data_IF_321170424511
#
_entry.id   IF_321170424511
#
_cell.length_a   1.000
_cell.length_b   1.000
_cell.length_c   1.000
_cell.angle_alpha   90.00
_cell.angle_beta   90.00
_cell.angle_gamma   90.00
#
_symmetry.space_group_name_H-M   'P 1'
#
loop_
_entity.id
_entity.type
_entity.pdbx_description
1 polymer ?
#
# COMPACT_ATOMS: atom_id res chain seq x y z
N UNK A 1 -3.64 -13.30 -14.89
CA UNK A 1 -3.79 -12.27 -14.18
C UNK A 1 -5.68 -12.06 -14.32
N UNK A 2 -6.05 -12.42 -13.08
CA UNK A 2 -7.64 -12.17 -13.28
C UNK A 2 -8.08 -10.91 -12.49
N UNK A 3 -7.73 -10.38 -12.18
CA UNK A 3 -8.00 -8.94 -11.94
C UNK A 3 -7.52 -7.69 -12.35
N UNK A 4 -7.91 -6.95 -13.65
CA UNK A 4 -8.36 -5.90 -14.30
C UNK A 4 -8.32 -4.56 -13.62
N UNK A 5 -8.76 -4.60 -12.71
CA UNK A 5 -8.88 -3.47 -11.84
C UNK A 5 -8.89 -3.87 -10.07
N UNK A 6 -8.62 -3.24 -9.14
CA UNK A 6 -8.44 -3.08 -8.02
C UNK A 6 -8.73 -1.80 -7.28
N UNK A 7 -9.58 -1.89 -6.24
CA UNK A 7 -9.81 -0.91 -5.37
C UNK A 7 -8.83 -0.30 -4.51
N UNK A 8 -8.48 1.01 -4.10
CA UNK A 8 -7.98 1.20 -3.31
C UNK A 8 -7.91 1.73 -2.48
N UNK A 9 -7.40 2.31 -1.04
CA UNK A 9 -7.91 3.33 -0.41
C UNK A 9 -6.42 3.87 0.23
N UNK A 10 -6.04 5.66 0.34
CA UNK A 10 -5.10 5.82 0.99
C UNK A 10 -5.30 7.14 2.19
N UNK A 11 -4.15 7.31 3.66
CA UNK A 11 -4.35 8.74 3.77
C UNK A 11 -4.06 9.60 4.00
N UNK A 12 -2.99 9.54 3.06
CA UNK A 12 -2.28 10.97 2.60
C UNK A 12 -1.84 10.88 1.19
N UNK A 13 -1.30 12.04 1.21
CA UNK A 13 -0.91 12.29 -0.85
C UNK A 13 0.47 12.79 -0.54
N UNK A 14 1.11 12.99 -1.47
CA UNK A 14 2.53 13.62 -1.42
C UNK A 14 2.60 14.43 -3.82
N UNK A 15 3.08 15.25 -3.36
CA UNK A 15 3.80 15.26 -4.67
C UNK A 15 5.39 15.18 -4.91
N UNK A 16 6.00 14.31 -5.82
CA UNK A 16 7.48 14.47 -6.37
C UNK A 16 7.76 15.75 -7.06
N UNK A 17 7.15 16.10 -7.59
CA UNK A 17 7.49 17.74 -8.22
C UNK A 17 7.19 19.03 -7.53
N UNK A 18 7.42 20.04 -7.77
CA UNK A 18 7.06 21.63 -7.00
C UNK A 18 7.96 22.10 -5.85
N UNK A 19 7.50 23.25 -5.26
CA UNK A 19 8.85 23.58 -4.40
C UNK A 19 7.70 24.14 -3.23
N UNK A 20 6.65 24.15 -3.74
CA UNK A 20 5.93 24.80 -1.97
C UNK A 20 6.46 23.99 -0.95
N UNK A 21 5.86 24.43 0.49
CA UNK A 21 6.24 24.40 1.56
C UNK A 21 5.64 23.46 2.00
N UNK A 22 4.19 22.84 1.71
CA UNK A 22 3.43 21.88 1.58
C UNK A 22 4.11 20.47 1.03
N UNK A 23 4.51 20.60 -0.08
CA UNK A 23 5.08 19.89 -0.92
C UNK A 23 6.33 19.08 -0.16
N UNK A 24 7.31 20.14 0.26
CA UNK A 24 7.95 19.53 0.77
C UNK A 24 7.73 19.26 2.30
N UNK A 25 6.76 19.87 2.78
CA UNK A 25 6.46 19.10 3.91
C UNK A 25 5.93 17.39 3.86
N UNK A 26 5.52 17.49 2.49
CA UNK A 26 4.64 16.05 2.20
C UNK A 26 5.57 15.07 1.99
N UNK A 27 6.43 15.42 1.48
CA UNK A 27 7.94 14.74 1.19
C UNK A 27 8.71 14.27 2.57
N UNK A 28 8.80 15.03 3.82
CA UNK A 28 9.22 14.96 4.49
C UNK A 28 8.60 13.89 4.97
N UNK A 29 7.41 14.03 5.17
CA UNK A 29 6.05 12.67 5.90
C UNK A 29 6.26 11.12 5.01
N UNK A 30 6.67 11.46 3.46
CA UNK A 30 6.51 9.97 3.03
C UNK A 30 7.82 9.53 3.07
N UNK A 31 9.07 10.74 3.76
CA UNK A 31 10.60 9.92 3.99
C UNK A 31 10.43 9.19 5.43
N UNK A 32 9.43 9.75 6.39
CA UNK A 32 9.53 9.49 7.03
C UNK A 32 8.74 8.03 7.69
N UNK A 33 7.61 7.81 6.45
CA UNK A 33 6.77 6.57 6.14
C UNK A 33 8.20 5.31 5.89
N UNK A 34 8.58 5.61 4.67
CA UNK A 34 9.57 4.29 3.94
C UNK A 34 10.72 4.62 5.41
N UNK A 35 10.96 4.72 6.04
CA UNK A 35 11.52 4.69 7.52
C UNK A 35 11.24 4.47 8.47
N UNK A 36 9.79 4.47 8.75
CA UNK A 36 9.32 4.20 10.03
C UNK A 36 10.07 5.02 11.27
N UNK A 37 10.20 6.32 10.68
CA UNK A 37 10.50 7.32 11.42
C UNK A 37 9.86 7.46 13.29
N UNK A 38 10.44 7.88 14.14
CA UNK A 38 9.99 8.31 15.11
C UNK A 38 9.18 9.92 14.83
N UNK A 39 8.05 10.05 14.98
CA UNK A 39 7.14 11.45 14.49
C UNK A 39 6.37 11.97 15.86
N UNK A 40 6.32 12.77 16.12
CA UNK A 40 5.37 13.50 17.15
C UNK A 40 6.15 13.67 18.48
N UNK A 41 5.31 14.22 19.46
CA UNK A 41 5.45 14.49 20.64
C UNK A 41 4.82 14.28 21.99
N UNK A 42 5.28 12.93 22.54
CA UNK A 42 6.20 11.96 22.73
C UNK A 42 6.68 11.10 21.51
N UNK A 43 7.93 10.68 21.33
CA UNK A 43 7.90 9.86 19.87
C UNK A 43 7.06 8.39 19.83
N UNK A 44 6.55 8.84 18.39
CA UNK A 44 5.53 7.46 17.91
C UNK A 44 6.76 7.10 16.59
N UNK A 45 6.46 5.75 16.46
CA UNK A 45 6.72 5.15 15.44
C UNK A 45 5.67 5.64 14.06
N UNK A 46 6.26 5.94 12.78
CA UNK A 46 5.20 6.64 11.85
C UNK A 46 4.16 5.56 11.38
N UNK A 47 4.32 4.55 11.72
CA UNK A 47 3.52 3.33 11.81
C UNK A 47 2.53 2.99 12.45
N UNK A 48 2.49 3.50 13.89
CA UNK A 48 1.87 3.67 14.85
C UNK A 48 1.25 4.84 14.89
N UNK A 49 1.68 6.11 13.99
CA UNK A 49 0.65 7.25 13.86
C UNK A 49 0.00 7.23 12.74
N UNK A 50 0.02 6.19 11.65
CA UNK A 50 -0.58 5.84 10.81
C UNK A 50 -1.87 4.90 11.28
N UNK A 51 -2.19 4.41 12.10
CA UNK A 51 -2.88 3.10 12.46
C UNK A 51 -3.66 4.40 13.94
N UNK A 52 -2.78 4.95 14.61
CA UNK A 52 -4.06 5.86 15.81
C UNK A 52 -4.27 6.87 14.69
N UNK A 53 -4.04 7.37 13.62
CA UNK A 53 -4.89 8.59 13.05
C UNK A 53 -6.11 7.80 12.11
N UNK A 54 -5.84 6.70 11.74
CA UNK A 54 -7.33 5.94 11.05
C UNK A 54 -7.94 5.55 12.47
N UNK A 55 -7.39 4.93 13.69
CA UNK A 55 -8.65 4.96 14.46
C UNK A 55 -9.28 5.67 15.25
N UNK A 56 -8.61 6.44 15.21
CA UNK A 56 -8.88 8.15 15.88
C UNK A 56 -10.22 8.76 14.75
N UNK A 57 -10.10 8.69 13.40
CA UNK A 57 -10.76 9.14 12.96
C UNK A 57 -11.96 8.65 11.95
N UNK A 58 -12.14 7.04 12.13
CA UNK A 58 -12.54 6.17 11.47
C UNK A 58 -13.94 6.21 10.83
N UNK A 59 -14.62 7.68 11.81
CA UNK A 59 -15.84 7.81 11.13
C UNK A 59 -16.08 8.45 10.02
N UNK A 60 -14.82 9.32 9.89
CA UNK A 60 -14.84 10.28 8.61
C UNK A 60 -13.95 10.01 7.67
N UNK A 61 -13.35 8.78 7.56
CA UNK A 61 -12.59 7.99 6.63
C UNK A 61 -13.40 8.03 5.66
N UNK A 62 -13.30 7.80 4.42
CA UNK A 62 -14.10 7.26 3.10
C UNK A 62 -13.98 5.47 2.68
N UNK A 63 -13.09 5.35 3.58
CA UNK A 63 -12.91 3.99 3.75
C UNK A 63 -12.55 2.80 5.14
N UNK A 64 -13.48 3.67 6.04
CA UNK A 64 -13.71 3.11 6.97
C UNK A 64 -13.90 1.69 7.01
N UNK A 65 -14.91 0.72 6.28
CA UNK A 65 -15.37 0.16 5.73
C UNK A 65 -14.12 -1.03 5.40
N UNK A 66 -12.97 -0.70 5.17
CA UNK A 66 -12.34 -1.38 4.78
C UNK A 66 -11.39 -2.37 5.95
N UNK A 67 -11.72 -2.07 6.59
CA UNK A 67 -11.13 -1.95 8.13
C UNK A 67 -12.32 -2.83 9.15
N UNK A 68 -12.95 -4.13 8.58
CA UNK A 68 -13.48 -4.61 9.21
C UNK A 68 -13.35 -5.70 9.85
N UNK A 69 -13.82 -6.35 11.38
CA UNK A 69 -13.02 -7.55 11.84
C UNK A 69 -12.76 -8.58 11.73
N UNK A 70 -13.05 -8.91 10.35
CA UNK A 70 -13.07 -10.31 9.77
C UNK A 70 -11.74 -10.11 8.42
N UNK A 71 -11.30 -8.66 8.35
CA UNK A 71 -10.44 -8.04 7.50
C UNK A 71 -9.50 -8.88 7.80
N UNK A 72 -8.63 -9.77 6.67
CA UNK A 72 -7.02 -10.11 6.89
C UNK A 72 -6.04 -9.08 6.27
N UNK A 73 -5.32 -8.52 6.94
CA UNK A 73 -4.34 -7.44 6.77
C UNK A 73 -3.01 -8.45 6.30
N UNK A 74 -2.91 -8.04 4.72
CA UNK A 74 -1.87 -8.85 4.21
C UNK A 74 -0.50 -7.80 3.59
N UNK A 75 0.52 -7.72 3.92
CA UNK A 75 1.52 -6.41 3.67
C UNK A 75 2.34 -6.87 2.67
N UNK A 76 2.12 -6.25 1.47
CA UNK A 76 2.85 -6.31 -0.04
C UNK A 76 4.57 -6.27 0.86
N UNK A 77 5.35 -7.42 0.16
CA UNK A 77 6.64 -7.46 -0.42
C UNK A 77 7.43 -6.58 -0.65
N UNK A 78 8.57 -6.09 -0.51
CA UNK A 78 9.35 -5.34 -1.08
C UNK A 78 9.91 -6.02 -2.38
N UNK A 79 10.64 -4.66 -3.35
CA UNK A 79 11.13 -5.13 -4.70
C UNK A 79 12.20 -5.84 -4.35
N UNK A 80 12.76 -5.82 -3.48
CA UNK A 80 14.18 -7.00 -2.87
C UNK A 80 13.51 -8.62 -2.34
N UNK A 81 14.24 -9.39 -2.71
CA UNK A 81 14.37 -10.59 -1.92
C UNK A 81 14.49 -9.91 -0.24
N UNK A 82 13.57 -10.58 0.78
CA UNK A 82 13.51 -10.23 1.91
C UNK A 82 14.60 -10.89 2.27
N UNK A 83 15.80 -9.81 3.32
CA UNK A 83 16.43 -10.50 4.16
C UNK A 83 16.33 -10.63 5.70
N UNK A 84 17.01 -11.73 6.40
CA UNK A 84 16.93 -10.72 8.00
C UNK A 84 17.33 -10.11 8.35
N UNK A 85 16.50 -9.20 9.52
CA UNK A 85 16.37 -8.23 9.96
C UNK A 85 16.67 -6.62 8.96
N UNK A 86 15.98 -6.70 7.51
CA UNK A 86 15.13 -6.09 7.04
C UNK A 86 13.85 -4.89 7.22
N UNK A 87 14.04 -3.52 7.25
CA UNK A 87 13.07 -3.28 7.58
C UNK A 87 11.96 -3.36 6.58
N UNK A 88 10.66 -3.78 7.03
CA UNK A 88 9.66 -4.12 5.99
C UNK A 88 8.24 -2.86 6.50
N UNK A 89 8.73 -1.80 6.10
CA UNK A 89 7.22 -0.67 6.60
C UNK A 89 5.69 -1.17 5.99
N UNK A 90 5.45 -1.69 4.93
CA UNK A 90 4.43 -2.20 5.11
C UNK A 90 3.62 -3.54 6.28
N UNK A 91 4.61 -4.32 6.58
CA UNK A 91 4.58 -5.13 7.56
C UNK A 91 4.44 -4.23 9.14
N UNK A 92 5.22 -3.44 9.43
CA UNK A 92 4.66 -2.41 10.58
C UNK A 92 3.81 -1.84 10.59
N UNK A 93 3.06 -1.34 9.34
CA UNK A 93 1.66 -0.38 9.24
C UNK A 93 0.83 -1.52 9.39
N UNK A 94 0.63 -2.67 8.92
CA UNK A 94 0.00 -3.78 9.05
C UNK A 94 -0.26 -4.45 10.56
N UNK A 95 0.99 -4.43 11.42
CA UNK A 95 0.94 -5.05 12.28
C UNK A 95 -0.05 -3.77 13.14
N UNK A 96 0.24 -2.27 13.30
CA UNK A 96 0.04 -1.28 13.93
C UNK A 96 -1.26 -1.14 13.52
N UNK A 97 -1.88 -1.07 12.45
CA UNK A 97 -3.42 -1.51 12.26
C UNK A 97 -4.08 -2.46 12.83
N UNK A 98 -3.72 -3.52 13.23
CA UNK A 98 -3.75 -5.08 13.77
C UNK A 98 -4.25 -4.51 15.45
N UNK A 99 -3.09 -4.00 15.79
CA UNK A 99 -2.72 -3.44 17.25
C UNK A 99 -4.17 -2.37 17.56
N UNK A 100 -4.55 -1.58 16.41
CA UNK A 100 -5.43 -0.53 17.18
C UNK A 100 -6.99 -0.97 16.66
N UNK A 101 -7.06 -2.64 16.67
CA UNK A 101 -8.06 -3.18 16.32
C UNK A 101 -8.80 -2.86 14.93
N UNK A 102 -8.14 -2.89 13.66
CA UNK A 102 -8.27 -2.46 12.10
C UNK A 102 -7.69 -3.65 11.34
N UNK A 103 -8.37 -4.61 11.67
CA UNK A 103 -8.26 -6.13 10.97
C UNK A 103 -8.30 -7.14 11.92
N UNK A 104 -8.51 -8.17 11.75
CA UNK A 104 -8.55 -9.51 12.03
C UNK A 104 -7.07 -9.79 12.97
N UNK A 105 -6.29 -10.49 11.80
CA UNK A 105 -4.54 -10.38 11.82
C UNK A 105 -4.11 -9.98 11.17
N UNK A 106 -2.66 -9.78 10.96
CA UNK A 106 -1.79 -9.93 10.07
C UNK A 106 -1.19 -11.21 8.93
N UNK A 107 -1.36 -11.48 8.06
CA UNK A 107 -0.74 -12.65 7.85
C UNK A 107 0.76 -12.11 6.73
N UNK A 108 1.98 -12.97 6.31
CA UNK A 108 2.64 -12.54 5.25
C UNK A 108 2.54 -13.64 4.65
N UNK A 109 1.47 -13.57 3.90
CA UNK A 109 1.21 -14.79 3.19
C UNK A 109 1.54 -14.48 1.33
N UNK A 110 2.21 -12.99 0.96
CA UNK A 110 3.48 -13.29 -0.06
C UNK A 110 4.82 -13.36 0.33
N UNK A 111 5.51 -13.73 -0.50
CA UNK A 111 6.77 -13.40 -0.77
C UNK A 111 7.25 -13.30 -2.32
N UNK A 112 8.50 -12.77 -2.37
CA UNK A 112 9.40 -11.97 -3.23
C UNK A 112 10.29 -13.15 -3.42
N UNK A 113 10.01 -13.81 -4.55
CA UNK A 113 11.13 -15.28 -5.34
C UNK A 113 11.89 -14.82 -6.14
N UNK A 114 11.92 -13.10 -7.17
CA UNK A 114 12.58 -13.25 -7.75
C UNK A 114 12.73 -11.32 -7.69
N UNK A 115 14.39 -10.73 -7.96
CA UNK A 115 14.17 -9.68 -7.46
C UNK A 115 13.23 -8.53 -8.50
N UNK A 116 12.51 -7.59 -8.23
CA UNK A 116 12.14 -6.60 -9.27
C UNK A 116 13.06 -5.25 -8.84
N UNK A 117 13.27 -4.44 -9.97
CA UNK A 117 13.67 -3.11 -10.22
C UNK A 117 12.56 -2.30 -9.17
N UNK A 118 12.97 -1.42 -8.90
CA UNK A 118 12.42 -0.24 -7.85
C UNK A 118 11.74 0.56 -8.69
N UNK A 119 10.17 0.53 -8.94
CA UNK A 119 9.51 1.61 -10.13
C UNK A 119 10.47 3.06 -9.97
N UNK A 120 10.05 3.49 -8.66
CA UNK A 120 10.46 4.99 -7.55
C UNK A 120 11.99 5.30 -8.39
N UNK A 121 12.90 4.46 -8.97
CA UNK A 121 14.24 4.91 -9.75
C UNK A 121 14.13 4.33 -10.80
N UNK A 122 13.41 3.67 -11.33
CA UNK A 122 13.38 3.21 -13.10
C UNK A 122 12.85 4.10 -13.52
N UNK A 123 13.99 3.82 -15.10
CA UNK A 123 12.78 4.47 -15.71
C UNK A 123 11.83 3.96 -16.24
N UNK A 124 10.54 4.73 -17.03
CA UNK A 124 9.29 4.29 -17.30
C UNK A 124 9.33 3.15 -18.20
N UNK A 125 10.21 3.12 -19.21
CA UNK A 125 10.31 1.65 -19.82
C UNK A 125 10.94 0.40 -19.03
N UNK A 126 11.62 0.87 -18.45
CA UNK A 126 12.04 -0.62 -16.95
C UNK A 126 11.51 -0.54 -15.70
N UNK A 127 9.58 0.18 -15.46
CA UNK A 127 9.31 0.05 -14.43
C UNK A 127 8.38 -1.42 -14.61
N UNK A 128 8.75 -2.56 -13.77
CA UNK A 128 8.10 -4.13 -13.58
C UNK A 128 6.69 -3.32 -13.68
N UNK A 129 6.06 -4.25 -14.92
CA UNK A 129 4.67 -4.51 -14.96
C UNK A 129 3.68 -4.91 -13.48
N UNK A 130 2.32 -5.11 -13.59
CA UNK A 130 1.88 -5.58 -12.73
C UNK A 130 1.73 -7.44 -12.74
N UNK A 131 2.14 -7.67 -14.15
CA UNK A 131 2.57 -9.05 -14.68
C UNK A 131 3.94 -9.39 -13.94
N UNK A 132 4.97 -8.95 -14.12
CA UNK A 132 6.55 -8.60 -13.45
C UNK A 132 6.34 -9.20 -11.99
N UNK A 133 5.53 -8.24 -11.11
CA UNK A 133 5.11 -8.54 -10.51
C UNK A 133 4.20 -9.70 -9.65
N UNK A 134 2.98 -9.85 -10.20
CA UNK A 134 2.84 -10.92 -10.04
C UNK A 134 3.31 -12.51 -10.13
N UNK A 135 4.59 -12.63 -11.39
CA UNK A 135 5.64 -13.60 -11.53
C UNK A 135 6.45 -13.59 -10.49
N UNK A 136 7.34 -12.34 -10.02
CA UNK A 136 7.94 -12.55 -9.25
C UNK A 136 7.81 -12.79 -7.26
N UNK A 137 6.27 -13.31 -7.02
CA UNK A 137 5.75 -13.52 -6.15
C UNK A 137 5.08 -14.86 -5.88
N UNK A 138 5.95 -15.41 -4.66
CA UNK A 138 4.80 -16.89 -4.33
C UNK A 138 4.08 -16.54 -3.75
N UNK A 139 3.19 -17.29 -3.24
CA UNK A 139 2.06 -17.14 -1.80
C UNK A 139 2.89 -18.26 -0.97
N UNK A 140 3.17 -18.05 0.16
CA UNK A 140 3.97 -18.40 1.31
C UNK A 140 2.53 -19.04 2.60
N UNK A 141 2.21 -19.98 2.73
CA UNK A 141 1.44 -20.35 4.03
C UNK A 141 0.23 -20.86 3.85
N UNK A 142 -1.29 -20.35 4.59
CA UNK A 142 -2.28 -20.20 4.23
C UNK A 142 -3.32 -19.71 4.81
N UNK A 143 -3.82 -18.19 4.14
CA UNK A 143 -5.04 -18.16 4.72
C UNK A 143 -6.39 -18.87 4.93
N UNK A 144 -6.72 -18.99 6.57
CA UNK A 144 -7.98 -19.61 6.39
C UNK A 144 -9.35 -18.86 6.21
N UNK A 145 -9.95 -19.50 5.02
CA UNK A 145 -10.97 -19.14 4.37
C UNK A 145 -11.37 -17.55 4.29
N UNK A 146 -10.53 -16.49 3.88
CA UNK A 146 -10.55 -15.18 3.47
C UNK A 146 -11.89 -14.58 3.29
N UNK A 147 -12.74 -14.10 3.73
CA UNK A 147 -13.94 -13.55 3.19
C UNK A 147 -13.03 -12.38 2.36
N UNK A 148 -12.54 -10.95 3.40
CA UNK A 148 -11.87 -9.95 3.35
C UNK A 148 -10.46 -9.83 3.25
N UNK A 149 -9.60 -9.44 1.98
CA UNK A 149 -8.07 -9.38 2.34
C UNK A 149 -8.07 -7.50 2.25
N UNK A 150 -7.22 -7.02 2.78
CA UNK A 150 -7.00 -5.77 2.38
C UNK A 150 -4.96 -6.31 2.26
N UNK A 151 -4.84 -5.64 1.17
CA UNK A 151 -3.69 -5.43 0.80
C UNK A 151 -2.86 -4.10 1.47
N UNK A 152 -1.89 -3.99 2.06
CA UNK A 152 -1.20 -3.09 3.38
C UNK A 152 0.26 -2.99 2.29
N UNK A 153 0.08 -1.56 1.88
CA UNK A 153 1.33 -1.16 1.51
C UNK A 153 1.51 0.37 2.02
N UNK A 154 3.16 1.30 1.80
CA UNK A 154 3.32 2.21 2.22
C UNK A 154 3.38 3.41 1.18
N UNK A 155 3.47 3.47 0.07
CA UNK A 155 3.46 4.38 -0.43
C UNK A 155 2.84 3.70 -2.46
N UNK A 156 1.75 4.08 -2.66
CA UNK A 156 1.15 3.70 -3.63
C UNK A 156 1.59 4.93 -5.14
N UNK A 157 2.54 4.70 -5.80
CA UNK A 157 2.63 5.46 -7.16
C UNK A 157 1.60 5.17 -8.12
N UNK A 158 1.51 4.22 -8.93
CA UNK A 158 0.69 3.60 -10.43
C UNK A 158 0.38 2.40 -9.99
N UNK A 159 0.18 1.64 -8.75
CA UNK A 159 -0.55 0.65 -8.43
C UNK A 159 0.40 -0.37 -8.97
N UNK A 160 1.10 -0.48 -9.86
CA UNK A 160 1.54 -2.25 -10.21
C UNK A 160 2.49 -3.04 -9.56
N UNK A 161 2.63 -3.23 -8.33
CA UNK A 161 2.84 -3.61 -7.10
C UNK A 161 1.84 -4.20 -6.89
N UNK A 162 0.99 -3.49 -5.82
CA UNK A 162 -0.25 -4.26 -5.21
C UNK A 162 -1.02 -4.90 -6.03
N UNK A 163 -1.45 -4.33 -7.49
CA UNK A 163 -2.44 -4.90 -8.31
C UNK A 163 -1.32 -6.60 -9.09
N UNK A 164 0.03 -6.84 -8.85
CA UNK A 164 0.29 -7.68 -9.46
C UNK A 164 0.00 -8.73 -8.35
N UNK A 165 0.21 -8.05 -6.92
CA UNK A 165 0.36 -9.06 -5.20
C UNK A 165 -1.23 -8.91 -5.09
N UNK A 166 -2.36 -8.26 -5.41
CA UNK A 166 -4.10 -8.68 -5.14
C UNK A 166 -4.17 -9.92 -6.50
N UNK A 167 -3.67 -10.12 -7.84
CA UNK A 167 -3.64 -11.37 -8.43
C UNK A 167 -3.21 -12.86 -8.11
N UNK A 168 -2.04 -12.48 -7.59
CA UNK A 168 -1.18 -13.57 -7.03
C UNK A 168 -2.37 -14.05 -5.88
N UNK A 169 -2.75 -13.08 -5.09
CA UNK A 169 -3.86 -13.85 -3.98
C UNK A 169 -5.37 -14.04 -4.69
N UNK A 170 -6.06 -13.60 -5.84
CA UNK A 170 -6.69 -13.93 -6.65
C UNK A 170 -6.94 -15.52 -6.84
N UNK A 171 -5.48 -15.77 -7.72
CA UNK A 171 -5.57 -17.03 -7.81
C UNK A 171 -5.62 -18.48 -7.20
N UNK A 172 -5.68 -17.91 -5.80
CA UNK A 172 -6.14 -18.96 -4.46
C UNK A 172 -6.95 -18.47 -3.72
N UNK A 173 -7.51 -17.47 -3.95
CA UNK A 173 -8.71 -16.87 -3.00
C UNK A 173 -9.89 -16.56 -4.54
N UNK A 174 -9.88 -17.25 -5.03
CA UNK A 174 -10.88 -16.42 -6.09
C UNK A 174 -12.68 -15.93 -5.52
N UNK A 175 -12.96 -16.18 -4.24
CA UNK A 175 -14.23 -15.58 -3.56
C UNK A 175 -13.75 -14.60 -2.93
N UNK A 176 -12.36 -14.23 -2.26
CA UNK A 176 -11.99 -12.92 -1.34
C UNK A 176 -12.07 -11.81 -1.86
N UNK A 177 -13.15 -10.75 -1.16
CA UNK A 177 -13.45 -9.23 -1.47
C UNK A 177 -11.82 -8.90 -1.21
N UNK A 178 -10.78 -9.08 -2.12
CA UNK A 178 -9.44 -8.23 -2.09
C UNK A 178 -9.53 -6.84 -2.53
N UNK A 179 -8.98 -5.50 -1.43
CA UNK A 179 -8.77 -4.22 -1.98
C UNK A 179 -7.40 -3.86 -0.92
N UNK A 180 -6.82 -2.50 -1.25
CA UNK A 180 -5.59 -2.08 -1.12
C UNK A 180 -5.81 -1.12 -0.04
N UNK A 181 -5.14 -0.71 0.88
CA UNK A 181 -4.73 0.44 1.41
C UNK A 181 -2.94 0.91 1.37
N UNK A 182 -3.12 1.95 1.09
CA UNK A 182 -1.85 2.54 1.16
C UNK A 182 -1.86 3.64 2.04
N UNK A 183 -0.59 3.68 3.12
CA UNK A 183 0.08 4.74 3.88
C UNK A 183 -0.41 6.43 3.08
N UNK A 184 0.29 6.46 1.74
CA UNK A 184 0.42 7.64 1.15
C UNK A 184 0.04 7.28 -0.43
N UNK A 185 -0.21 8.01 -0.93
CA UNK A 185 -0.19 7.93 -2.71
C UNK A 185 0.74 8.82 -3.24
N UNK A 186 0.61 9.26 -4.19
CA UNK A 186 1.81 10.21 -4.93
C UNK A 186 0.41 11.01 -5.85
N UNK A 187 0.73 12.27 -5.91
CA UNK A 187 -0.17 12.83 -7.15
C UNK A 187 0.86 13.07 -7.64
N UNK A 188 0.63 13.50 -9.23
CA UNK A 188 1.87 13.51 -10.31
C UNK A 188 1.84 14.59 -10.90
N UNK A 189 0.64 15.03 -10.32
CA UNK A 189 0.77 16.51 -10.69
C UNK A 189 0.58 17.76 -9.96
N UNK A 190 1.41 18.97 -10.00
CA UNK A 190 1.39 19.82 -8.59
C UNK A 190 0.53 20.37 -8.51
N UNK A 191 -0.64 20.55 -9.66
CA UNK A 191 -1.75 21.60 -9.35
C UNK A 191 -2.53 21.15 -8.75
N UNK A 192 -2.85 19.73 -8.81
CA UNK A 192 -3.57 18.75 -7.92
C UNK A 192 -3.72 18.35 -6.62
N UNK A 193 -2.46 18.68 -6.29
CA UNK A 193 -2.08 18.36 -5.05
C UNK A 193 -2.64 20.15 -3.76
N UNK A 194 -3.48 19.60 -3.06
CA UNK A 194 -3.88 20.66 -2.09
C UNK A 194 -3.31 20.19 -0.78
N UNK A 195 -2.85 19.42 -0.25
CA UNK A 195 -2.46 19.16 1.41
C UNK A 195 -1.62 18.06 1.38
N UNK A 196 -1.22 17.36 2.69
CA UNK A 196 -0.73 16.32 2.95
C UNK A 196 -1.78 15.01 3.55
N UNK A 197 -2.96 16.05 4.05
CA UNK A 197 -4.18 14.85 4.66
C UNK A 197 -5.29 15.36 3.48
N UNK A 198 -5.31 14.18 2.52
CA UNK A 198 -6.05 14.15 1.69
C UNK A 198 -6.50 12.40 1.54
N UNK A 199 -7.35 12.10 2.57
CA UNK A 199 -7.93 10.54 2.53
C UNK A 199 -8.62 10.34 1.35
N UNK A 200 -8.89 9.34 0.63
CA UNK A 200 -9.43 8.88 -0.81
C UNK A 200 -9.54 7.56 -0.47
N UNK A 201 -10.45 6.90 -1.40
CA UNK A 201 -10.97 5.46 -2.18
C UNK A 201 -10.90 5.72 -3.60
N UNK A 202 -9.97 4.79 -4.15
CA UNK A 202 -9.41 4.87 -5.87
C UNK A 202 -9.76 3.77 -6.20
N UNK A 203 -9.42 3.40 -7.71
CA UNK A 203 -9.09 2.34 -8.77
C UNK A 203 -7.91 2.63 -9.04
N UNK A 204 -7.11 1.49 -9.23
CA UNK A 204 -5.93 0.77 -10.02
C UNK A 204 -6.83 -0.02 -11.12
N UNK A 205 -6.49 0.38 -12.27
CA UNK A 205 -7.28 -0.04 -13.51
C UNK A 205 -5.66 -0.55 -14.54
N UNK A 206 -5.50 -2.28 -15.10
CA UNK A 206 -4.99 -2.45 -16.14
C UNK A 206 -5.04 -2.03 -17.13
N UNK A 207 -3.82 -1.57 -18.10
CA UNK A 207 -4.56 -0.62 -19.29
C UNK A 207 -4.20 -2.04 -20.47
N UNK A 208 -4.36 -1.73 -21.41
CA UNK A 208 -4.02 -2.68 -22.34
C UNK A 208 -2.52 -2.94 -23.07
N UNK A 209 -2.04 -1.66 -22.58
CA UNK A 209 -0.67 -1.50 -22.41
C UNK A 209 0.41 -2.39 -21.94
N UNK A 210 -0.01 -2.60 -20.91
CA UNK A 210 0.23 -3.35 -19.21
C UNK A 210 0.70 -2.71 -18.55
N UNK A 211 0.42 -1.76 -18.45
CA UNK A 211 0.75 -0.81 -17.51
C UNK A 211 -0.46 -0.57 -16.44
N UNK A 212 -0.48 0.34 -15.53
CA UNK A 212 -1.91 0.36 -14.51
C UNK A 212 -1.76 2.21 -14.58
N UNK A 213 -3.20 2.24 -14.33
CA UNK A 213 -3.68 3.90 -14.30
C UNK A 213 -4.61 3.62 -12.94
N UNK A 214 -3.91 4.59 -12.45
CA UNK A 214 -4.45 5.05 -10.80
C UNK A 214 -5.16 6.10 -10.73
N UNK A 215 -6.54 5.80 -10.45
CA UNK A 215 -7.31 7.38 -10.18
C UNK A 215 -7.73 7.60 -8.45
N UNK A 216 -8.10 8.50 -8.07
CA UNK A 216 -8.80 8.71 -7.00
C UNK A 216 -10.46 8.57 -7.10
#
# INVERSE_FOLDING_TARGET
>A
MKLSSLEYCSLLTYCPRGDSEEIQRARNIMHAIKGDRYVDTPPVLMSQWIAKTIAKNRTNLPFASYFQPDTILVPVPNSSLMQPDTLWVPHRIADALMGQGLGREVVQCLARITPVNKSATSQPSQRPTPQTHYESLAVQGRLSEPRNILLVDDIITRGSTILGSANRLADLYPQANIKAFAAMRTMSNATDFKNFYDSCVGTIQLRQSGDTLRRP
#
